data_IF_247347957273
#
_entry.id   IF_247347957273
#
_cell.length_a   1.000
_cell.length_b   1.000
_cell.length_c   1.000
_cell.angle_alpha   90.00
_cell.angle_beta   90.00
_cell.angle_gamma   90.00
#
_symmetry.space_group_name_H-M   'P 1'
#
loop_
_entity.id
_entity.type
_entity.pdbx_description
1 polymer ?
#
# COMPACT_ATOMS: atom_id res chain seq x y z
N UNK A 1 -4.34 -23.97 6.36
CA UNK A 1 -3.89 -23.09 5.29
C UNK A 1 -4.58 -21.69 5.02
N UNK A 2 -5.84 -22.10 3.69
CA UNK A 2 -6.74 -20.97 3.74
C UNK A 2 -7.67 -20.53 4.65
N UNK A 3 -8.34 -21.86 5.01
CA UNK A 3 -9.62 -21.22 6.75
C UNK A 3 -8.85 -21.38 7.79
N UNK A 4 -7.28 -22.21 8.00
CA UNK A 4 -7.03 -21.44 8.77
C UNK A 4 -6.18 -19.62 9.05
N UNK A 5 -5.98 -18.98 7.69
CA UNK A 5 -5.46 -17.89 7.34
C UNK A 5 -6.62 -17.12 7.52
N UNK A 6 -7.94 -17.47 7.64
CA UNK A 6 -9.24 -16.76 7.66
C UNK A 6 -9.17 -16.80 9.05
N UNK A 7 -9.21 -17.69 9.87
CA UNK A 7 -9.62 -17.33 11.19
C UNK A 7 -8.32 -16.83 12.37
N UNK A 8 -7.26 -17.10 11.66
CA UNK A 8 -6.34 -16.03 12.32
C UNK A 8 -5.44 -14.52 11.52
N UNK A 9 -6.55 -14.66 10.91
CA UNK A 9 -6.60 -13.08 10.22
C UNK A 9 -4.75 -12.67 9.48
N UNK A 10 -4.16 -14.02 8.90
CA UNK A 10 -3.56 -13.92 8.45
C UNK A 10 -3.80 -13.90 6.85
N UNK A 11 -2.75 -13.83 6.28
CA UNK A 11 -2.44 -13.67 4.28
C UNK A 11 -2.12 -15.20 3.90
N UNK A 12 -2.47 -15.24 2.29
CA UNK A 12 -2.02 -16.51 1.98
C UNK A 12 -1.76 -16.21 0.22
N UNK A 13 -0.97 -17.26 -0.35
CA UNK A 13 -0.51 -17.10 -1.84
C UNK A 13 -1.66 -17.87 -2.21
N UNK A 14 -2.03 -17.08 -4.31
CA UNK A 14 -2.72 -18.67 -5.09
C UNK A 14 -1.68 -18.58 -6.01
N UNK A 15 -1.03 -19.19 -6.31
CA UNK A 15 0.00 -19.45 -7.65
C UNK A 15 -0.96 -20.29 -8.51
N UNK A 16 -0.33 -19.90 -9.96
CA UNK A 16 -1.32 -20.41 -11.13
C UNK A 16 -0.08 -20.63 -12.08
N UNK A 17 0.86 -21.63 -11.52
CA UNK A 17 1.85 -22.19 -11.98
C UNK A 17 2.61 -22.03 -13.15
N UNK A 18 1.09 -22.46 -14.10
CA UNK A 18 1.01 -22.56 -16.04
C UNK A 18 1.35 -21.51 -16.39
N UNK A 19 0.76 -20.39 -15.81
CA UNK A 19 0.84 -18.87 -15.94
C UNK A 19 1.87 -18.01 -15.01
N UNK A 20 2.89 -18.28 -14.32
CA UNK A 20 3.51 -17.96 -13.17
C UNK A 20 2.71 -17.03 -12.48
N UNK A 21 1.12 -16.65 -12.67
CA UNK A 21 0.58 -15.52 -12.29
C UNK A 21 0.51 -16.08 -10.46
N UNK A 22 0.71 -14.99 -9.60
CA UNK A 22 0.98 -14.86 -8.45
C UNK A 22 -0.48 -14.40 -7.88
N UNK A 23 -1.16 -14.33 -6.77
CA UNK A 23 -2.24 -13.39 -6.09
C UNK A 23 -1.91 -13.58 -4.60
N UNK A 24 -1.61 -12.58 -3.99
CA UNK A 24 -1.29 -12.58 -2.69
C UNK A 24 -2.91 -11.73 -2.01
N UNK A 25 -3.38 -12.84 -0.76
CA UNK A 25 -4.70 -12.68 -0.49
C UNK A 25 -4.39 -12.30 0.94
N UNK A 26 -4.38 -10.63 1.45
CA UNK A 26 -4.99 -10.20 2.68
C UNK A 26 -6.27 -10.78 3.39
N UNK A 27 -6.43 -11.17 4.83
CA UNK A 27 -7.64 -10.85 4.87
C UNK A 27 -8.30 -9.92 5.62
N UNK A 28 -9.21 -9.74 5.69
CA UNK A 28 -9.44 -7.99 6.50
C UNK A 28 -9.10 -8.40 8.13
N UNK A 29 -8.58 -7.60 8.65
CA UNK A 29 -8.34 -7.21 10.42
C UNK A 29 -9.02 -6.16 10.71
N UNK A 30 -9.19 -6.39 12.02
CA UNK A 30 -9.26 -5.31 12.76
C UNK A 30 -8.27 -3.87 12.56
N UNK A 31 -6.94 -4.37 12.14
CA UNK A 31 -6.07 -3.17 11.49
C UNK A 31 -6.63 -1.75 11.50
N UNK A 32 -6.04 -1.10 11.81
CA UNK A 32 -7.26 0.26 11.65
C UNK A 32 -6.45 0.68 10.22
N UNK A 33 -5.46 0.24 8.85
CA UNK A 33 -5.06 0.28 7.77
C UNK A 33 -6.31 -0.48 6.94
N UNK A 34 -6.06 -1.33 7.30
CA UNK A 34 -7.12 -2.91 6.92
C UNK A 34 -8.50 -1.93 6.83
N UNK A 35 -9.23 -1.74 7.94
CA UNK A 35 -10.56 -1.42 8.03
C UNK A 35 -10.66 0.23 7.27
N UNK A 36 -9.85 0.75 7.23
CA UNK A 36 -9.07 2.14 6.41
C UNK A 36 -9.07 1.94 4.47
N UNK A 37 -8.06 1.17 4.41
CA UNK A 37 -8.28 0.55 2.67
C UNK A 37 -9.54 0.29 2.72
N UNK A 38 -10.34 -0.59 3.16
CA UNK A 38 -11.59 -1.50 2.78
C UNK A 38 -12.81 -0.35 2.47
N UNK A 39 -12.38 0.88 3.72
CA UNK A 39 -13.84 2.32 3.39
C UNK A 39 -13.54 3.17 2.38
N UNK A 40 -12.08 3.45 2.42
CA UNK A 40 -11.84 4.57 1.45
C UNK A 40 -10.89 3.90 -0.30
N UNK A 41 -11.96 2.39 -0.24
CA UNK A 41 -11.75 1.59 -2.02
C UNK A 41 -12.80 2.89 -2.68
N UNK A 42 -12.02 2.93 -4.02
CA UNK A 42 -12.66 3.34 -5.12
C UNK A 42 -12.75 2.28 -6.30
N UNK A 43 -14.21 2.93 -6.77
CA UNK A 43 -14.49 1.89 -8.12
C UNK A 43 -13.41 2.56 -9.35
N UNK A 44 -13.00 1.74 -9.92
CA UNK A 44 -12.00 2.00 -11.25
C UNK A 44 -12.65 1.37 -12.33
N UNK A 45 -12.88 1.65 -13.82
CA UNK A 45 -13.76 1.30 -14.50
C UNK A 45 -12.18 0.47 -15.30
N UNK A 46 -11.67 -0.55 -15.38
CA UNK A 46 -10.65 -1.17 -16.34
C UNK A 46 -10.66 -1.91 -17.54
N UNK A 47 -12.13 -2.21 -17.78
CA UNK A 47 -12.39 -2.41 -18.85
C UNK A 47 -13.69 -1.84 -19.19
N UNK A 48 -14.57 -1.46 -20.65
CA UNK A 48 -15.97 -1.72 -20.47
C UNK A 48 -17.34 -2.53 -19.86
N UNK A 49 -17.58 -1.59 -18.95
CA UNK A 49 -18.84 -2.29 -18.44
C UNK A 49 -17.59 -2.86 -16.75
N UNK A 50 -16.79 -3.10 -16.84
CA UNK A 50 -15.56 -4.00 -15.79
C UNK A 50 -15.29 -2.73 -14.32
N UNK A 51 -15.74 -3.16 -13.46
CA UNK A 51 -15.24 -2.25 -12.21
C UNK A 51 -14.33 -2.82 -11.24
N UNK A 52 -13.45 -2.57 -11.07
CA UNK A 52 -12.32 -2.96 -9.78
C UNK A 52 -12.52 -1.90 -8.57
N UNK A 53 -12.61 -2.30 -7.49
CA UNK A 53 -12.22 -1.91 -6.32
C UNK A 53 -10.93 -1.81 -6.03
N UNK A 54 -10.37 -0.25 -5.76
CA UNK A 54 -9.04 -0.19 -5.26
C UNK A 54 -8.23 1.08 -4.29
N UNK A 55 -7.86 0.65 -3.09
CA UNK A 55 -7.58 1.43 -2.12
C UNK A 55 -6.62 2.63 -2.37
N UNK A 56 -7.03 3.94 -1.87
CA UNK A 56 -6.94 5.10 -2.44
C UNK A 56 -5.77 5.38 -2.69
N UNK A 57 -4.88 6.49 -3.41
CA UNK A 57 -3.22 6.78 -3.23
C UNK A 57 -2.43 6.95 -2.09
N UNK A 58 -3.34 7.59 -0.95
CA UNK A 58 -2.77 7.63 0.27
C UNK A 58 -2.54 6.46 1.15
N UNK A 59 -3.70 5.51 0.71
CA UNK A 59 -3.72 4.04 1.61
C UNK A 59 -2.35 2.95 0.93
N UNK A 60 -2.75 3.25 -0.55
CA UNK A 60 -1.25 2.30 -0.77
C UNK A 60 0.29 2.67 -0.43
N UNK A 61 0.21 4.14 -0.19
CA UNK A 61 1.97 4.51 0.08
C UNK A 61 1.41 3.65 1.73
N UNK A 62 0.28 3.77 2.47
CA UNK A 62 0.86 3.60 3.77
C UNK A 62 0.97 1.61 4.23
N UNK A 63 0.56 1.42 3.02
CA UNK A 63 0.22 -0.16 3.12
C UNK A 63 2.14 -0.50 2.51
N UNK A 64 2.48 0.20 1.63
CA UNK A 64 3.93 -0.14 1.16
C UNK A 64 4.96 -0.14 2.52
N UNK A 65 5.05 1.50 3.11
CA UNK A 65 5.27 2.09 4.14
C UNK A 65 5.47 0.77 5.66
N UNK A 66 4.01 0.21 5.52
CA UNK A 66 4.15 -1.10 6.46
C UNK A 66 4.67 -2.27 6.21
N UNK A 67 4.48 -2.48 4.92
CA UNK A 67 5.71 -3.71 4.29
C UNK A 67 7.02 -3.43 4.49
N UNK A 68 7.17 -1.91 3.96
CA UNK A 68 8.67 -1.96 4.10
C UNK A 68 9.36 -1.94 5.52
N UNK A 69 8.31 -1.35 6.63
CA UNK A 69 8.80 -1.38 8.11
C UNK A 69 8.84 -3.12 8.57
N UNK A 70 7.83 -3.89 8.33
CA UNK A 70 7.88 -5.34 8.61
C UNK A 70 8.92 -6.20 8.32
N UNK A 71 9.21 -5.64 6.90
CA UNK A 71 10.51 -6.17 6.27
C UNK A 71 11.78 -6.05 6.82
N UNK A 72 12.00 -5.20 7.69
CA UNK A 72 13.30 -4.56 8.43
C UNK A 72 13.53 -3.57 7.86
N UNK A 73 12.87 -2.54 6.71
CA UNK A 73 13.55 -1.54 5.34
C UNK A 73 14.18 -1.78 4.91
N UNK A 74 14.57 -3.18 4.43
CA UNK A 74 15.52 -3.21 3.41
C UNK A 74 14.91 -3.82 2.38
N UNK A 75 13.39 -3.76 1.79
CA UNK A 75 13.00 -3.76 0.75
C UNK A 75 13.20 -2.72 -0.27
N UNK A 76 13.89 -2.51 -0.96
CA UNK A 76 14.25 -1.66 -1.36
C UNK A 76 12.61 -1.38 -2.74
N UNK A 77 12.27 -2.80 -3.48
CA UNK A 77 11.32 -2.74 -3.78
C UNK A 77 10.04 -1.37 -3.37
N UNK A 78 9.76 -2.07 -2.21
CA UNK A 78 8.57 -1.49 -1.45
C UNK A 78 8.64 0.25 -1.70
N UNK A 79 10.05 0.26 -1.25
CA UNK A 79 10.43 2.05 -0.76
C UNK A 79 10.29 2.46 -2.65
N UNK A 80 10.82 1.99 -3.62
CA UNK A 80 10.85 2.81 -4.73
C UNK A 80 8.97 2.52 -5.20
N UNK A 81 8.34 1.12 -5.32
CA UNK A 81 7.06 1.63 -5.18
C UNK A 81 6.12 2.75 -4.44
N UNK A 82 6.40 3.37 -3.32
CA UNK A 82 6.27 4.47 -2.64
C UNK A 82 6.24 5.66 -3.16
N UNK A 83 8.11 6.01 -3.04
CA UNK A 83 8.42 7.05 -4.31
C UNK A 83 7.38 7.25 -5.74
N UNK A 84 7.53 6.14 -6.29
CA UNK A 84 6.74 6.23 -7.57
C UNK A 84 5.42 6.53 -7.28
N UNK A 85 4.59 6.31 -6.62
CA UNK A 85 3.24 6.89 -6.42
C UNK A 85 3.37 8.21 -5.89
N UNK A 86 3.99 8.25 -5.25
CA UNK A 86 3.83 9.89 -4.53
C UNK A 86 4.26 10.98 -5.31
N UNK A 87 5.21 10.58 -6.16
CA UNK A 87 5.60 11.13 -7.76
C UNK A 87 4.16 11.36 -8.62
N UNK A 88 3.83 10.36 -9.27
CA UNK A 88 2.60 9.99 -9.97
C UNK A 88 1.68 10.71 -9.76
N UNK A 89 1.54 10.53 -8.22
CA UNK A 89 0.07 11.10 -7.68
C UNK A 89 -0.26 12.27 -7.19
N UNK A 90 1.09 13.10 -7.20
CA UNK A 90 0.98 14.19 -5.93
C UNK A 90 0.30 15.55 -6.26
N UNK A 91 -0.24 15.45 -7.44
CA UNK A 91 -1.67 16.13 -7.30
C UNK A 91 -2.80 15.83 -6.94
N UNK A 92 -2.66 14.33 -6.78
CA UNK A 92 -3.98 14.00 -5.84
C UNK A 92 -3.73 13.31 -4.31
N UNK A 93 -2.74 13.64 -3.76
CA UNK A 93 -2.09 13.31 -2.37
C UNK A 93 -1.88 14.52 -2.36
N UNK A 94 -2.78 14.31 -0.75
CA UNK A 94 -2.79 15.54 0.01
C UNK A 94 -1.79 15.49 1.40
N UNK A 95 -0.40 16.20 1.24
CA UNK A 95 0.88 15.87 2.27
C UNK A 95 0.51 15.20 3.54
N UNK A 96 -0.37 17.11 4.01
CA UNK A 96 -0.80 16.90 4.96
C UNK A 96 -2.10 15.72 5.66
N UNK A 97 -2.61 14.91 4.97
CA UNK A 97 -3.67 14.11 5.31
C UNK A 97 -2.42 12.84 5.31
N UNK A 98 -1.72 12.46 4.30
CA UNK A 98 -1.03 11.53 4.55
C UNK A 98 -0.13 11.61 5.20
N UNK A 99 0.48 12.66 5.97
CA UNK A 99 1.33 12.77 7.48
C UNK A 99 0.37 12.35 8.29
N UNK A 100 -0.58 13.17 8.76
CA UNK A 100 -1.41 12.55 9.58
C UNK A 100 -1.93 11.29 9.87
N UNK A 101 -2.30 10.82 8.77
CA UNK A 101 -2.41 9.43 8.96
C UNK A 101 -1.55 8.53 8.85
N UNK A 102 -0.26 7.97 8.63
CA UNK A 102 0.80 7.85 9.01
C UNK A 102 1.08 7.69 10.30
N UNK A 103 0.86 9.26 11.13
CA UNK A 103 1.19 9.11 12.40
C UNK A 103 0.36 8.11 13.41
N UNK A 104 -0.90 8.12 13.19
CA UNK A 104 -2.06 7.03 13.75
C UNK A 104 -1.04 5.61 13.66
N UNK A 105 -0.42 5.59 12.59
CA UNK A 105 -0.64 4.18 11.75
C UNK A 105 0.99 3.56 12.19
N UNK A 106 2.23 4.98 13.21
CA UNK A 106 3.34 4.52 13.49
C UNK A 106 4.26 4.79 12.26
N UNK A 107 3.77 5.23 11.14
CA UNK A 107 4.37 5.46 10.18
C UNK A 107 5.34 6.86 9.22
N UNK A 108 4.92 7.60 10.48
CA UNK A 108 4.92 8.95 10.08
C UNK A 108 6.85 9.59 9.78
N UNK A 109 7.55 8.75 10.16
CA UNK A 109 9.18 8.60 10.19
C UNK A 109 9.20 8.05 8.75
N UNK A 110 8.70 7.65 8.23
CA UNK A 110 8.72 6.99 7.19
C UNK A 110 8.04 7.71 6.40
N UNK A 111 7.07 8.20 6.50
CA UNK A 111 6.73 9.45 5.35
C UNK A 111 7.38 10.68 5.12
N UNK A 112 8.23 11.11 6.33
CA UNK A 112 8.77 11.82 6.58
C UNK A 112 10.25 11.93 5.57
N UNK A 113 10.39 10.95 5.86
CA UNK A 113 11.59 10.51 4.60
C UNK A 113 11.76 10.23 3.04
N UNK A 114 10.46 9.61 2.95
CA UNK A 114 9.85 9.56 1.61
C UNK A 114 9.60 10.78 1.03
N UNK A 115 8.80 12.25 1.43
CA UNK A 115 8.69 13.02 1.30
C UNK A 115 10.18 14.07 1.26
N UNK A 116 11.27 14.00 1.95
CA UNK A 116 12.53 14.68 1.42
C UNK A 116 13.35 14.13 0.50
N UNK A 117 13.05 12.67 0.28
CA UNK A 117 13.61 11.82 -0.85
C UNK A 117 13.26 12.26 -1.84
N UNK A 118 12.03 12.83 -2.00
CA UNK A 118 11.38 13.75 -3.15
C UNK A 118 11.81 14.86 -3.78
N UNK A 119 12.14 15.51 -2.65
CA UNK A 119 12.83 17.30 -2.83
C UNK A 119 14.35 17.61 -2.67
N UNK A 120 14.86 16.55 -2.62
CA UNK A 120 16.48 16.35 -2.59
C UNK A 120 16.65 16.61 -4.33
N UNK A 121 17.40 17.14 -4.36
CA UNK A 121 17.59 17.42 -5.84
C UNK A 121 18.44 16.28 -6.41
N UNK A 122 17.96 15.42 -7.31
CA UNK A 122 18.83 14.24 -8.27
C UNK A 122 19.84 14.77 -8.50
N UNK A 123 20.90 14.14 -7.84
CA UNK A 123 22.07 14.02 -8.38
C UNK A 123 22.07 13.26 -9.66
N UNK A 124 22.71 14.02 -11.22
CA UNK A 124 22.60 13.99 -11.90
C UNK A 124 23.25 12.46 -12.37
#
# INVERSE_FOLDING_TARGET
MVLEAVEHGSSFNLLHYETAIKIDVFVLTDDPLDQRQLSGRQAVEVDAGHRVWIGSPIDQVLRKLRWFRSGGEVSDRQWRDVLAILTVQAHRIDRDELRAAAEQLGLGDLVTRAIAALEAPSEG
#
